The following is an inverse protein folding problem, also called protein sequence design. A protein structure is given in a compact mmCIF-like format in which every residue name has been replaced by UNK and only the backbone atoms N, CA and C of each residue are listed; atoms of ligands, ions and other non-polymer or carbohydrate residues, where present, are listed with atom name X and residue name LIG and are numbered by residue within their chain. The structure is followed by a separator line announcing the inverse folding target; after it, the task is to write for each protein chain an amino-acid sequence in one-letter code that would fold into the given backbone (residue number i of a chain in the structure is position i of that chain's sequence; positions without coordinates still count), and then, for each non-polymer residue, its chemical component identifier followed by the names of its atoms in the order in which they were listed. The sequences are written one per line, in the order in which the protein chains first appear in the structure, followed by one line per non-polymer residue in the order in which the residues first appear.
data_IF_994673943371
#
_entry.id   IF_994673943371
#
_cell.length_a   1.000
_cell.length_b   1.000
_cell.length_c   1.000
_cell.angle_alpha   90.00
_cell.angle_beta   90.00
_cell.angle_gamma   90.00
#
_symmetry.space_group_name_H-M   'P 1'
#
loop_
_entity.id
_entity.type
_entity.pdbx_description
1 polymer ?
#
# COMPACT_ATOMS: atom_id res chain seq x y z
N UNK A 1 -5.30 1.30 -14.42
CA UNK A 1 -4.19 1.48 -13.52
C UNK A 1 -2.93 1.73 -14.45
N UNK A 2 -1.63 2.91 -14.02
CA UNK A 2 -0.69 3.02 -14.29
C UNK A 2 0.19 1.68 -15.66
N UNK A 3 -0.09 0.70 -14.71
CA UNK A 3 0.74 -0.57 -15.18
C UNK A 3 -0.07 -1.79 -16.09
N UNK A 4 -1.22 -1.28 -16.42
CA UNK A 4 -2.20 -2.30 -17.28
C UNK A 4 -1.42 -3.55 -17.79
N UNK A 5 -0.73 -3.30 -18.72
CA UNK A 5 0.12 -4.21 -19.30
C UNK A 5 0.99 -5.27 -18.60
N UNK A 6 1.97 -4.52 -17.56
CA UNK A 6 2.57 -5.68 -16.79
C UNK A 6 1.53 -6.49 -16.31
N UNK A 7 0.34 -5.79 -15.56
CA UNK A 7 -0.47 -6.59 -14.92
C UNK A 7 -1.21 -7.54 -15.51
N UNK A 8 -1.46 -7.55 -16.79
CA UNK A 8 -2.34 -8.42 -17.69
C UNK A 8 -1.19 -9.72 -18.01
N UNK A 9 0.12 -9.24 -18.78
CA UNK A 9 1.38 -10.20 -18.64
C UNK A 9 1.68 -11.26 -17.26
N UNK A 10 1.75 -10.20 -16.10
CA UNK A 10 2.09 -11.30 -15.00
C UNK A 10 0.48 -12.12 -14.91
N UNK A 11 -0.73 -11.74 -15.10
CA UNK A 11 -1.79 -13.18 -14.80
C UNK A 11 -1.51 -13.53 -15.97
N UNK A 12 -1.25 -13.43 -17.34
CA UNK A 12 -1.40 -14.81 -18.53
C UNK A 12 -0.16 -15.56 -17.95
N UNK A 13 1.12 -16.02 -17.50
CA UNK A 13 1.83 -16.93 -16.70
C UNK A 13 1.35 -17.61 -15.97
N UNK A 14 0.70 -16.47 -15.06
CA UNK A 14 -0.45 -17.21 -13.74
C UNK A 14 -1.14 -18.38 -14.43
N UNK A 15 -2.24 -17.91 -15.13
CA UNK A 15 -2.97 -18.70 -15.86
C UNK A 15 -2.48 -19.96 -16.89
N UNK A 16 -1.11 -19.48 -18.03
CA UNK A 16 -0.46 -21.12 -18.38
C UNK A 16 -0.14 -21.92 -17.01
N UNK A 17 0.55 -21.16 -15.94
CA UNK A 17 0.79 -21.77 -14.95
C UNK A 17 -0.53 -22.90 -14.64
N UNK A 18 -1.02 -22.69 -14.04
CA UNK A 18 -2.67 -23.04 -13.52
C UNK A 18 -3.14 -24.01 -14.34
N UNK A 19 -3.26 -23.86 -15.50
CA UNK A 19 -3.83 -24.89 -17.02
C UNK A 19 -2.88 -25.83 -16.76
N UNK A 20 -1.67 -25.38 -16.86
CA UNK A 20 -0.59 -26.85 -17.02
C UNK A 20 -0.85 -27.94 -15.71
N UNK A 21 -0.97 -26.78 -14.27
CA UNK A 21 -1.18 -27.71 -13.25
C UNK A 21 -2.93 -28.43 -13.10
N UNK A 22 -3.29 -28.12 -13.67
CA UNK A 22 -5.21 -29.26 -14.27
C UNK A 22 -6.01 -28.08 -13.96
N UNK A 23 -5.92 -26.90 -13.59
CA UNK A 23 -7.03 -25.79 -13.68
C UNK A 23 -7.92 -25.48 -14.95
N UNK A 24 -9.45 -25.50 -14.44
CA UNK A 24 -9.80 -25.08 -16.27
C UNK A 24 -9.21 -23.79 -16.77
N UNK A 25 -9.49 -23.91 -18.38
CA UNK A 25 -9.13 -22.65 -18.85
C UNK A 25 -10.04 -21.41 -18.54
N UNK A 26 -10.25 -20.23 -18.76
CA UNK A 26 -11.12 -19.18 -18.12
C UNK A 26 -10.66 -18.99 -16.55
N UNK A 27 -10.43 -19.74 -15.65
CA UNK A 27 -10.28 -19.46 -14.73
C UNK A 27 -9.99 -18.18 -14.18
N UNK A 28 -9.23 -17.46 -14.90
CA UNK A 28 -8.08 -16.03 -14.65
C UNK A 28 -9.09 -15.35 -16.05
N UNK A 29 -9.58 -14.13 -15.53
CA UNK A 29 -9.93 -12.96 -16.70
C UNK A 29 -9.61 -12.11 -16.22
N UNK A 30 -9.31 -11.05 -17.18
CA UNK A 30 -9.01 -9.79 -17.06
C UNK A 30 -9.81 -8.81 -17.76
N UNK A 31 -9.58 -7.31 -17.24
CA UNK A 31 -10.61 -5.92 -18.45
C UNK A 31 -9.58 -5.64 -19.31
N UNK A 32 -9.65 -5.58 -20.49
CA UNK A 32 -8.41 -4.99 -21.53
C UNK A 32 -8.35 -3.23 -21.23
N UNK A 33 -9.75 -2.90 -21.56
CA UNK A 33 -10.43 -1.43 -21.34
C UNK A 33 -10.49 -1.31 -19.46
N UNK A 34 -9.88 -0.63 -19.14
CA UNK A 34 -10.66 -0.83 -17.49
C UNK A 34 -11.15 0.55 -17.62
N UNK A 35 -12.41 0.54 -17.01
CA UNK A 35 -13.11 1.86 -16.60
C UNK A 35 -13.54 1.69 -15.37
N UNK A 36 -14.41 2.72 -14.80
CA UNK A 36 -15.39 2.88 -13.51
C UNK A 36 -16.11 1.79 -13.72
N UNK A 37 -17.22 1.85 -15.02
CA UNK A 37 -18.43 1.91 -15.34
C UNK A 37 -18.50 0.21 -15.30
N UNK A 38 -17.51 -0.49 -16.20
CA UNK A 38 -17.02 -1.64 -16.14
C UNK A 38 -16.36 -2.39 -14.95
N UNK A 39 -15.70 -1.90 -14.00
CA UNK A 39 -15.64 -2.29 -12.80
C UNK A 39 -16.83 -2.06 -12.11
N UNK A 40 -17.80 -1.44 -12.07
CA UNK A 40 -19.43 -1.45 -11.33
C UNK A 40 -19.89 -2.58 -11.90
N UNK A 41 -19.81 -2.92 -13.41
CA UNK A 41 -20.60 -3.66 -13.88
C UNK A 41 -20.11 -5.17 -13.53
N UNK A 42 -19.06 -5.62 -13.17
CA UNK A 42 -18.00 -6.88 -13.08
C UNK A 42 -18.63 -7.24 -11.21
N UNK A 43 -18.79 -5.81 -10.72
CA UNK A 43 -19.24 -5.86 -9.50
C UNK A 43 -20.49 -6.58 -9.18
N UNK A 44 -21.25 -6.10 -10.05
CA UNK A 44 -22.98 -6.08 -10.18
C UNK A 44 -23.25 -7.98 -10.49
N UNK A 45 -22.53 -7.99 -11.45
CA UNK A 45 -22.29 -9.75 -11.89
C UNK A 45 -21.61 -11.19 -11.47
N UNK A 46 -20.54 -10.74 -10.35
CA UNK A 46 -20.19 -11.23 -9.60
C UNK A 46 -20.66 -11.74 -8.61
N UNK A 47 -20.28 -13.54 -7.85
CA UNK A 47 -21.16 -14.12 -6.78
C UNK A 47 -20.64 -13.36 -5.78
N UNK A 48 -19.37 -13.04 -5.91
CA UNK A 48 -18.69 -12.54 -4.50
C UNK A 48 -17.54 -11.03 -5.30
N UNK A 49 -17.43 -10.25 -4.28
CA UNK A 49 -16.44 -8.97 -4.79
C UNK A 49 -15.51 -9.43 -3.52
N UNK A 50 -14.26 -9.75 -4.01
CA UNK A 50 -12.93 -8.83 -3.16
C UNK A 50 -12.50 -7.52 -3.49
N UNK A 51 -12.64 -6.34 -2.96
CA UNK A 51 -12.14 -5.11 -3.65
C UNK A 51 -10.94 -4.84 -2.44
N UNK A 52 -9.79 -4.18 -3.01
CA UNK A 52 -8.82 -4.07 -2.47
C UNK A 52 -8.37 -2.49 -2.98
N UNK A 53 -8.90 -1.33 -2.07
CA UNK A 53 -8.30 0.17 -2.77
C UNK A 53 -8.91 1.20 -2.05
N UNK A 54 -9.27 2.41 -2.10
CA UNK A 54 -9.32 3.90 -1.65
C UNK A 54 -10.39 3.41 -1.16
N UNK A 55 -11.18 4.14 -0.44
CA UNK A 55 -12.93 4.04 0.47
C UNK A 55 -13.89 4.36 -0.70
N UNK A 56 -13.82 4.67 -1.87
CA UNK A 56 -14.53 4.69 -2.92
C UNK A 56 -15.06 3.47 -3.41
N UNK A 57 -13.85 2.51 -3.60
CA UNK A 57 -14.14 1.48 -4.05
C UNK A 57 -14.63 0.57 -3.31
N UNK A 58 -13.86 0.65 -2.41
CA UNK A 58 -14.89 -0.30 -1.01
C UNK A 58 -16.36 -0.07 -0.88
N UNK A 59 -16.81 1.37 -1.06
CA UNK A 59 -18.32 1.67 -0.72
C UNK A 59 -18.41 1.04 -2.27
N UNK A 60 -18.52 1.49 -3.09
CA UNK A 60 -18.92 0.40 -4.53
C UNK A 60 -19.20 -0.98 -4.53
N UNK A 61 -17.76 -1.72 -3.46
CA UNK A 61 -18.26 -3.47 -3.45
C UNK A 61 -19.55 -3.23 -2.56
N UNK A 62 -19.53 -2.64 -1.48
CA UNK A 62 -20.73 -3.26 -0.15
C UNK A 62 -22.05 -2.69 -1.62
N UNK A 63 -22.04 -1.62 -1.84
CA UNK A 63 -23.45 -1.28 -2.46
C UNK A 63 -23.60 -2.08 -4.04
N UNK A 64 -22.76 -2.78 -4.37
CA UNK A 64 -23.16 -3.75 -5.21
C UNK A 64 -23.83 -4.40 -5.64
N UNK A 65 -25.03 -5.01 -3.86
CA UNK A 65 -25.71 -5.83 -3.94
C UNK A 65 -25.51 -7.54 -3.82
N UNK A 66 -24.28 -7.45 -3.58
CA UNK A 66 -23.16 -9.26 -3.49
C UNK A 66 -22.21 -9.45 -2.77
N UNK A 67 -22.52 -10.33 -2.18
CA UNK A 67 -21.66 -10.50 -1.27
C UNK A 67 -20.15 -9.92 -1.32
N UNK A 68 -19.55 -9.43 -0.80
CA UNK A 68 -18.73 -8.51 -0.35
C UNK A 68 -17.28 -8.36 0.88
N UNK A 69 -16.21 -8.61 0.16
CA UNK A 69 -15.27 -8.48 1.36
C UNK A 69 -14.16 -7.26 0.79
N UNK A 70 -14.47 -5.86 1.79
CA UNK A 70 -13.63 -4.70 1.15
C UNK A 70 -12.51 -4.59 2.20
N UNK A 71 -11.21 -4.30 1.32
CA UNK A 71 -9.94 -3.85 1.80
C UNK A 71 -9.65 -2.52 1.81
N UNK A 72 -9.73 -1.63 2.24
CA UNK A 72 -9.36 -0.15 2.39
C UNK A 72 -7.75 0.26 2.69
N UNK A 73 -7.60 1.29 3.13
CA UNK A 73 -6.05 1.58 3.47
C UNK A 73 -5.77 1.13 4.63
N UNK A 74 -4.49 0.65 4.70
CA UNK A 74 -3.76 0.23 5.64
C UNK A 74 -3.51 1.90 6.64
N UNK A 75 -3.02 1.08 8.17
CA UNK A 75 -2.03 2.02 8.62
C UNK A 75 -2.05 1.70 9.99
N UNK A 76 -0.66 0.52 9.48
CA UNK A 76 -0.43 -0.63 10.66
C UNK A 76 0.97 -0.19 11.45
N UNK A 77 0.20 0.26 12.83
CA UNK A 77 1.14 0.59 13.76
C UNK A 77 2.40 -0.34 14.41
N UNK A 78 3.76 -0.33 14.37
CA UNK A 78 4.58 -1.25 15.08
C UNK A 78 4.60 -0.49 16.42
N UNK A 79 4.60 -1.35 17.26
CA UNK A 79 5.04 -1.49 18.75
C UNK A 79 6.38 -1.62 18.96
N UNK A 80 7.22 -0.98 19.66
CA UNK A 80 9.06 -1.52 20.01
C UNK A 80 8.90 -1.28 21.73
N UNK A 81 8.74 -2.11 22.34
CA UNK A 81 8.76 -1.88 24.35
C UNK A 81 10.30 -1.65 24.39
N UNK A 82 10.33 -1.98 25.92
CA UNK A 82 11.95 -2.18 26.47
C UNK A 82 12.11 -3.40 26.38
N UNK A 83 11.98 -4.06 26.03
CA UNK A 83 11.90 -5.56 25.90
C UNK A 83 12.58 -6.00 24.34
N UNK A 84 12.41 -5.44 23.34
CA UNK A 84 12.60 -5.70 22.08
C UNK A 84 14.30 -5.27 21.87
N UNK A 85 14.87 -6.43 20.83
CA UNK A 85 15.85 -5.66 20.01
C UNK A 85 16.05 -4.69 19.42
N UNK A 86 16.30 -3.63 19.80
CA UNK A 86 16.39 -2.03 18.95
C UNK A 86 17.00 -2.38 17.66
N UNK A 87 17.77 -2.93 17.21
CA UNK A 87 18.90 -3.33 16.00
C UNK A 87 18.10 -3.94 15.25
N UNK A 88 17.06 -5.03 15.51
CA UNK A 88 16.40 -5.99 14.69
C UNK A 88 15.23 -5.28 14.42
N UNK A 89 14.43 -4.70 14.94
CA UNK A 89 13.14 -4.13 15.44
C UNK A 89 13.39 -2.88 14.43
N UNK A 90 13.94 -1.81 14.60
CA UNK A 90 13.97 -0.59 13.62
C UNK A 90 14.33 -1.37 12.54
N UNK A 91 15.47 -1.90 11.80
CA UNK A 91 15.84 -2.59 10.29
C UNK A 91 14.65 -3.07 9.84
N UNK A 92 14.15 -4.01 10.61
CA UNK A 92 12.35 -4.47 10.12
C UNK A 92 11.56 -3.93 9.73
N UNK A 93 11.47 -2.65 10.61
CA UNK A 93 10.58 -1.42 10.35
C UNK A 93 10.63 -0.68 8.72
N UNK A 94 12.43 -0.30 8.96
CA UNK A 94 12.70 0.18 7.75
C UNK A 94 12.57 -0.75 6.22
N UNK A 95 13.23 -1.77 6.60
CA UNK A 95 13.46 -2.92 5.04
C UNK A 95 11.44 -2.85 4.57
N UNK A 96 10.43 -3.41 5.72
CA UNK A 96 8.89 -3.28 5.77
C UNK A 96 8.98 -1.85 4.92
N UNK A 97 9.32 -0.90 5.44
CA UNK A 97 8.55 0.62 4.89
C UNK A 97 9.44 1.28 3.93
N UNK A 98 10.61 0.87 3.60
CA UNK A 98 11.08 1.22 2.36
C UNK A 98 11.08 -0.01 1.26
N UNK A 99 10.05 -1.23 1.16
CA UNK A 99 9.95 -1.69 -0.05
C UNK A 99 9.37 -1.39 -0.43
N UNK A 100 9.41 -1.28 -2.11
CA UNK A 100 8.44 -0.81 -3.25
C UNK A 100 8.31 0.68 -2.96
N UNK A 101 9.04 1.68 -2.17
CA UNK A 101 9.08 2.95 -2.28
C UNK A 101 7.92 3.26 -1.48
N UNK A 102 7.83 1.97 -0.17
CA UNK A 102 6.45 2.23 0.44
C UNK A 102 4.89 2.11 0.15
N UNK A 103 4.89 1.63 -0.88
CA UNK A 103 3.57 1.66 -1.44
C UNK A 103 2.68 0.73 -0.81
N UNK A 104 3.39 -0.53 -0.36
CA UNK A 104 3.08 -1.88 0.68
C UNK A 104 1.98 -1.22 1.51
N UNK A 105 0.50 -1.72 1.23
CA UNK A 105 -0.61 -0.91 2.21
C UNK A 105 -0.21 -1.59 3.74
N UNK A 106 0.47 -3.08 3.77
CA UNK A 106 0.87 -3.80 5.01
C UNK A 106 2.44 -3.74 5.69
N UNK A 107 2.77 -2.39 4.72
CA UNK A 107 3.65 -2.14 5.59
C UNK A 107 3.42 -0.90 7.39
N UNK A 108 4.38 -0.33 7.50
CA UNK A 108 4.42 0.17 9.30
C UNK A 108 3.73 1.53 8.99
N UNK A 109 3.28 2.31 9.43
CA UNK A 109 2.87 3.97 9.13
C UNK A 109 3.28 4.36 10.05
N UNK A 110 3.16 3.99 11.63
CA UNK A 110 3.75 4.61 12.46
C UNK A 110 4.30 3.20 13.77
N UNK A 111 5.14 3.81 14.27
CA UNK A 111 6.16 3.53 15.29
C UNK A 111 5.70 4.10 16.71
N UNK A 112 4.86 3.23 17.46
CA UNK A 112 5.09 3.83 19.01
C UNK A 112 5.89 2.88 19.82
N UNK A 113 6.97 3.76 19.97
CA UNK A 113 8.21 3.30 21.24
C UNK A 113 7.87 4.00 22.29
N UNK A 114 8.02 2.90 23.65
CA UNK A 114 7.94 3.41 24.82
C UNK A 114 9.08 3.79 25.24
N UNK A 115 9.11 4.95 25.75
CA UNK A 115 9.85 6.21 26.75
C UNK A 115 11.03 5.79 27.02
N UNK A 116 11.38 4.28 27.49
CA UNK A 116 12.80 4.07 27.92
C UNK A 116 13.50 3.80 26.93
N UNK A 117 12.89 3.16 26.06
CA UNK A 117 13.84 3.01 24.44
C UNK A 117 13.81 4.08 23.38
N UNK A 118 12.87 5.17 23.51
CA UNK A 118 12.68 5.94 22.57
C UNK A 118 14.08 6.53 22.12
N UNK A 119 14.87 7.11 22.78
CA UNK A 119 15.92 7.89 22.31
C UNK A 119 16.83 7.16 21.46
N UNK A 120 17.09 5.96 22.07
CA UNK A 120 17.99 4.25 21.70
C UNK A 120 17.09 4.29 20.24
N UNK A 121 16.33 3.75 19.96
CA UNK A 121 15.40 3.26 18.69
C UNK A 121 15.54 5.12 18.04
N UNK A 122 15.47 6.04 18.09
CA UNK A 122 15.50 7.47 17.06
C UNK A 122 16.65 7.59 16.91
N UNK A 123 18.07 7.48 17.61
CA UNK A 123 19.41 7.21 17.19
C UNK A 123 19.60 6.44 16.70
N UNK A 124 19.01 4.92 16.62
CA UNK A 124 19.22 3.73 15.62
C UNK A 124 18.35 4.32 14.10
N UNK A 125 17.45 4.71 14.37
CA UNK A 125 16.57 5.36 12.58
C UNK A 125 18.10 5.95 12.23
N UNK A 126 18.30 7.00 12.78
CA UNK A 126 19.20 8.28 12.06
C UNK A 126 20.46 7.41 11.97
N UNK A 127 21.16 6.49 12.60
CA UNK A 127 22.44 5.66 12.04
C UNK A 127 21.99 4.49 10.78
N UNK A 128 20.88 4.70 10.88
CA UNK A 128 20.15 3.50 9.11
C UNK A 128 20.16 4.72 7.93
N UNK A 129 20.45 6.10 8.21
CA UNK A 129 19.92 6.80 6.98
C UNK A 129 18.48 7.25 7.06
N UNK A 130 17.75 7.64 8.12
CA UNK A 130 16.34 7.78 8.29
C UNK A 130 16.42 8.97 9.00
N UNK A 131 15.75 10.57 8.26
CA UNK A 131 15.79 11.75 8.55
C UNK A 131 14.37 12.02 9.14
N UNK A 132 14.57 12.43 10.45
CA UNK A 132 13.25 13.01 11.59
C UNK A 132 13.19 14.04 10.69
N UNK A 133 11.77 14.64 10.16
CA UNK A 133 11.66 16.02 9.63
C UNK A 133 11.22 16.72 11.12
N UNK A 134 11.61 17.97 11.19
CA UNK A 134 11.44 19.27 12.23
C UNK A 134 9.85 19.58 11.36
N UNK A 135 9.18 20.47 12.23
CA UNK A 135 7.84 20.83 12.30
C UNK A 135 7.93 21.71 10.54
N UNK A 136 9.01 22.53 10.57
CA UNK A 136 8.68 23.07 9.37
C UNK A 136 9.21 22.31 7.99
N UNK A 137 9.69 21.02 8.29
CA UNK A 137 10.34 20.35 6.96
C UNK A 137 8.99 19.48 7.03
N UNK A 138 7.97 18.85 8.10
CA UNK A 138 6.72 18.85 8.18
C UNK A 138 6.16 19.18 7.17
N UNK A 139 6.29 20.49 7.33
CA UNK A 139 4.94 21.35 6.47
C UNK A 139 5.08 21.67 5.06
N UNK A 140 6.65 21.39 4.83
CA UNK A 140 7.22 21.45 3.14
C UNK A 140 6.45 20.43 2.76
N UNK A 141 6.84 18.76 3.20
CA UNK A 141 6.50 17.66 3.03
C UNK A 141 4.99 17.66 2.75
N UNK A 142 3.92 18.26 3.82
CA UNK A 142 2.94 17.94 3.54
C UNK A 142 2.38 18.47 2.73
N UNK A 143 2.91 20.30 1.90
CA UNK A 143 2.48 20.47 0.74
C UNK A 143 2.32 20.09 -0.66
N UNK A 144 3.60 19.01 -0.77
CA UNK A 144 3.77 18.04 -1.81
C UNK A 144 3.28 16.53 -1.80
N UNK A 145 3.02 15.77 -0.46
CA UNK A 145 1.99 14.85 -0.77
C UNK A 145 0.83 14.93 -0.48
N UNK A 146 0.32 15.93 -0.18
CA UNK A 146 -1.38 16.30 -0.18
C UNK A 146 -1.71 17.16 -1.28
N UNK A 147 -2.98 16.93 -1.52
CA UNK A 147 -3.59 17.82 -2.77
C UNK A 147 -4.38 18.97 -1.66
N UNK A 148 -4.97 19.73 -2.12
CA UNK A 148 -5.43 20.75 -1.18
C UNK A 148 -6.80 20.59 -0.47
N UNK A 149 -7.50 19.44 -0.99
CA UNK A 149 -8.62 18.45 -0.32
C UNK A 149 -8.04 17.60 0.32
N UNK A 150 -7.38 17.04 0.70
CA UNK A 150 -6.74 16.65 1.80
C UNK A 150 -6.29 15.06 1.23
N UNK A 151 -6.73 14.66 0.11
CA UNK A 151 -6.09 13.47 0.10
C UNK A 151 -4.68 13.60 -0.48
N UNK A 152 -4.28 12.13 -0.75
CA UNK A 152 -3.03 12.16 -1.36
C UNK A 152 -2.70 12.34 -2.63
N UNK A 153 -1.63 13.16 -3.21
CA UNK A 153 -1.44 13.31 -4.02
C UNK A 153 -0.82 12.62 -5.16
N UNK A 154 -1.39 11.23 -5.89
CA UNK A 154 -1.26 10.26 -6.82
C UNK A 154 0.59 10.47 -7.87
N UNK A 155 0.60 11.70 -8.05
CA UNK A 155 2.40 11.94 -8.63
C UNK A 155 3.25 11.75 -7.52
N UNK A 156 3.30 11.54 -6.67
CA UNK A 156 4.03 11.21 -5.84
C UNK A 156 4.33 9.38 -5.22
N UNK A 157 3.05 8.65 -5.66
CA UNK A 157 2.85 7.79 -4.86
C UNK A 157 3.80 6.80 -5.84
N UNK A 158 5.14 5.95 -5.60
CA UNK A 158 5.93 4.89 -5.60
C UNK A 158 6.83 6.06 -6.20
N UNK A 159 7.27 7.07 -5.45
CA UNK A 159 8.93 7.50 -5.84
C UNK A 159 9.64 7.98 -4.81
N UNK A 160 10.99 7.72 -5.32
CA UNK A 160 12.10 7.67 -4.03
C UNK A 160 11.82 8.76 -3.12
N UNK A 161 12.27 8.83 -2.13
CA UNK A 161 12.50 9.93 -1.02
C UNK A 161 13.13 11.01 -1.44
N UNK A 162 14.37 11.01 -2.18
CA UNK A 162 14.64 11.95 -2.93
C UNK A 162 13.98 13.01 -4.25
N UNK A 163 13.02 11.94 -4.83
CA UNK A 163 12.41 12.80 -5.81
C UNK A 163 11.33 13.61 -4.98
N UNK A 164 10.87 13.08 -3.85
CA UNK A 164 9.94 13.73 -3.43
C UNK A 164 10.25 15.08 -2.67
N UNK A 165 11.68 15.19 -1.93
CA UNK A 165 12.47 16.08 -1.86
C UNK A 165 12.99 17.61 -2.34
N UNK A 166 12.87 17.25 -3.85
CA UNK A 166 13.49 17.88 -4.57
C UNK A 166 11.98 19.07 -5.08
#
# INVERSE_FOLDING_TARGET
PSAKNCTIEAWKVVLEAAVKAGAPEGIIAWIDEPSIDLSIEVMKDADMVLATGGPGMVKSAYSSGKPAIGVGNGNTPAIIDETADILMAVNSVIHSKTFDNGTICASEQSVVVEAKVYDACKKEFAARGCYILNEEEKEKVRKVILTPNGGINATIVGRSPAKIAA
#
